data_IF_428431924756
#
_entry.id   IF_428431924756
#
_cell.length_a   1.000
_cell.length_b   1.000
_cell.length_c   1.000
_cell.angle_alpha   90.00
_cell.angle_beta   90.00
_cell.angle_gamma   90.00
#
_symmetry.space_group_name_H-M   'P 1'
#
loop_
_entity.id
_entity.type
_entity.pdbx_description
1 polymer ?
#
# COMPACT_ATOMS: atom_id res chain seq x y z
N UNK A 1 -5.02 -28.83 -13.93
CA UNK A 1 -6.19 -28.49 -13.60
C UNK A 1 -6.36 -27.25 -12.73
N UNK A 2 -6.81 -25.80 -13.65
CA UNK A 2 -6.70 -24.31 -13.32
C UNK A 2 -6.53 -23.80 -11.78
N UNK A 3 -5.22 -23.74 -11.66
CA UNK A 3 -5.08 -22.19 -10.65
C UNK A 3 -5.53 -21.07 -11.07
N UNK A 4 -6.68 -20.62 -10.32
CA UNK A 4 -7.34 -19.31 -10.30
C UNK A 4 -5.73 -18.39 -9.84
N UNK A 5 -5.47 -17.43 -11.02
CA UNK A 5 -4.76 -16.77 -10.14
C UNK A 5 -5.05 -15.37 -10.31
N UNK A 6 -5.96 -15.54 -8.96
CA UNK A 6 -6.80 -14.28 -8.73
C UNK A 6 -7.19 -14.67 -7.39
N UNK A 7 -6.72 -15.06 -6.90
CA UNK A 7 -6.67 -15.47 -5.08
C UNK A 7 -5.98 -14.30 -4.62
N UNK A 8 -7.11 -13.14 -3.89
CA UNK A 8 -6.30 -12.16 -3.60
C UNK A 8 -5.14 -12.18 -2.02
N UNK A 9 -4.84 -11.11 -1.65
CA UNK A 9 -3.92 -11.68 0.13
C UNK A 9 -3.91 -12.80 0.98
N UNK A 10 -5.21 -14.12 1.32
CA UNK A 10 -5.06 -15.43 1.21
C UNK A 10 -4.04 -16.07 0.31
N UNK A 11 -3.19 -15.80 -0.81
CA UNK A 11 -2.61 -16.93 -1.83
C UNK A 11 -1.24 -17.20 -1.14
N UNK A 12 -0.59 -16.25 -0.61
CA UNK A 12 0.55 -16.66 0.47
C UNK A 12 0.52 -17.96 1.64
N UNK A 13 -0.89 -17.82 2.27
CA UNK A 13 -0.72 -18.53 3.14
C UNK A 13 -1.69 -20.05 3.12
N UNK A 14 -2.14 -20.51 1.20
CA UNK A 14 -2.46 -21.31 1.06
C UNK A 14 -1.21 -22.30 0.06
N UNK A 15 -0.72 -21.02 -0.56
CA UNK A 15 0.61 -21.93 -1.38
C UNK A 15 1.76 -22.05 -1.23
N UNK A 16 2.32 -21.16 0.28
CA UNK A 16 3.53 -21.62 1.13
C UNK A 16 3.55 -22.92 1.71
N UNK A 17 2.38 -23.21 2.55
CA UNK A 17 2.09 -24.04 3.99
C UNK A 17 2.58 -25.66 2.54
N UNK A 18 1.47 -25.21 1.30
CA UNK A 18 1.33 -26.28 0.21
C UNK A 18 2.61 -26.74 -0.45
N UNK A 19 3.66 -25.92 -0.19
CA UNK A 19 4.91 -25.73 -1.21
C UNK A 19 5.46 -26.77 0.05
N UNK A 20 5.86 -26.14 1.00
CA UNK A 20 6.49 -26.30 2.27
C UNK A 20 6.22 -28.26 2.69
N UNK A 21 4.58 -28.99 2.52
CA UNK A 21 4.10 -29.66 2.54
C UNK A 21 4.85 -31.05 1.32
N UNK A 22 5.25 -30.38 0.15
CA UNK A 22 6.25 -31.51 0.05
C UNK A 22 7.59 -31.61 -0.09
N UNK A 23 8.10 -30.93 0.68
CA UNK A 23 9.61 -30.90 1.16
C UNK A 23 9.97 -31.52 2.32
N UNK A 24 11.02 -32.42 2.45
CA UNK A 24 11.72 -32.95 3.98
C UNK A 24 11.64 -32.06 4.86
N UNK A 25 11.26 -31.94 5.96
CA UNK A 25 11.39 -31.07 7.25
C UNK A 25 10.58 -29.89 6.84
N UNK A 26 9.26 -29.85 6.01
CA UNK A 26 9.07 -28.67 5.78
C UNK A 26 7.85 -27.81 7.11
N UNK A 27 7.50 -28.91 7.72
CA UNK A 27 6.84 -28.20 8.76
C UNK A 27 8.19 -27.17 9.71
N UNK A 28 9.08 -27.52 9.83
CA UNK A 28 10.36 -26.62 10.61
C UNK A 28 10.44 -25.39 10.24
N UNK A 29 10.41 -25.70 8.21
CA UNK A 29 10.71 -24.60 7.63
C UNK A 29 9.36 -23.70 7.22
N UNK A 30 8.67 -24.01 7.34
CA UNK A 30 7.31 -23.18 7.87
C UNK A 30 7.24 -23.09 9.13
N UNK A 31 7.76 -22.88 10.00
CA UNK A 31 7.64 -22.55 11.63
C UNK A 31 8.80 -21.44 11.50
N UNK A 32 9.72 -21.36 10.60
CA UNK A 32 10.84 -20.18 10.94
C UNK A 32 10.49 -19.20 9.72
N UNK A 33 9.85 -19.87 8.75
CA UNK A 33 9.45 -18.97 7.64
C UNK A 33 8.16 -17.61 8.21
N UNK A 34 7.43 -18.33 8.64
CA UNK A 34 6.41 -17.52 9.28
C UNK A 34 6.67 -16.55 10.45
N UNK A 35 7.39 -17.07 11.12
CA UNK A 35 8.14 -16.33 12.14
C UNK A 35 9.38 -15.08 11.71
N UNK A 36 10.02 -15.63 10.84
CA UNK A 36 10.10 -13.88 9.57
C UNK A 36 9.20 -13.20 9.55
N UNK A 37 8.89 -13.71 8.44
CA UNK A 37 7.40 -12.52 8.36
C UNK A 37 6.99 -11.61 9.43
N UNK A 38 6.46 -12.67 10.60
CA UNK A 38 5.63 -11.80 11.10
C UNK A 38 6.59 -10.55 12.13
N UNK A 39 7.93 -10.83 12.11
CA UNK A 39 9.08 -9.87 12.52
C UNK A 39 9.24 -9.11 11.31
N UNK A 40 9.02 -9.47 10.39
CA UNK A 40 9.26 -8.41 9.21
C UNK A 40 7.84 -7.60 9.02
N UNK A 41 6.89 -7.80 9.57
CA UNK A 41 5.89 -7.48 9.09
C UNK A 41 5.60 -6.03 10.36
N UNK A 42 6.04 -6.88 11.43
CA UNK A 42 6.05 -6.07 12.74
C UNK A 42 6.66 -5.09 12.80
N UNK A 43 8.07 -4.79 12.39
CA UNK A 43 8.94 -3.80 11.54
C UNK A 43 8.54 -2.63 10.42
N UNK A 44 7.91 -3.59 10.01
CA UNK A 44 7.31 -2.81 8.24
C UNK A 44 5.70 -1.70 9.11
N UNK A 45 4.97 -2.08 9.71
CA UNK A 45 3.93 -1.69 10.62
C UNK A 45 4.24 -0.22 11.86
N UNK A 46 5.67 -0.82 12.65
CA UNK A 46 6.03 0.55 13.12
C UNK A 46 6.57 1.48 12.01
N UNK A 47 7.50 1.29 11.12
CA UNK A 47 7.71 1.92 10.03
C UNK A 47 6.60 3.15 9.53
N UNK A 48 5.46 2.20 9.13
CA UNK A 48 4.36 3.16 8.46
C UNK A 48 3.97 4.20 9.28
N UNK A 49 3.67 3.77 10.56
CA UNK A 49 2.60 4.44 11.49
C UNK A 49 3.83 5.87 12.14
N UNK A 50 4.96 5.57 11.88
CA UNK A 50 6.02 6.65 13.05
C UNK A 50 5.99 8.08 11.75
N UNK A 51 5.75 8.42 10.56
CA UNK A 51 5.47 9.33 10.03
C UNK A 51 4.15 10.32 10.68
N UNK A 52 3.14 9.48 10.68
CA UNK A 52 1.63 10.10 10.94
C UNK A 52 2.01 10.31 12.06
N UNK A 53 2.57 9.67 13.19
CA UNK A 53 2.60 10.26 14.52
C UNK A 53 3.51 11.31 15.08
N UNK A 54 4.87 11.05 13.93
CA UNK A 54 5.16 12.57 14.08
C UNK A 54 4.71 13.67 13.44
N UNK A 55 4.13 13.41 12.63
CA UNK A 55 3.32 15.07 11.85
C UNK A 55 2.00 15.16 12.91
N UNK A 56 1.13 14.47 13.53
CA UNK A 56 0.06 14.59 14.24
C UNK A 56 0.74 15.34 15.84
N UNK A 57 2.10 14.56 15.92
CA UNK A 57 2.61 15.22 17.47
C UNK A 57 3.05 16.45 16.92
N UNK A 58 3.88 17.18 16.02
CA UNK A 58 4.27 18.62 16.20
C UNK A 58 2.95 19.11 15.62
N UNK A 59 1.58 18.76 14.88
CA UNK A 59 0.56 20.06 14.78
C UNK A 59 0.31 19.78 16.08
N UNK A 60 -0.71 19.03 16.98
CA UNK A 60 -1.41 19.22 17.99
C UNK A 60 -0.86 18.86 19.42
N UNK A 61 0.81 19.25 19.23
CA UNK A 61 1.45 18.97 20.35
C UNK A 61 0.94 18.09 21.80
N UNK A 62 0.32 17.17 21.15
CA UNK A 62 -0.37 15.90 22.33
C UNK A 62 1.07 14.96 22.81
N UNK A 63 0.81 14.62 23.69
CA UNK A 63 2.02 13.36 24.35
C UNK A 63 2.00 12.88 23.25
N UNK A 64 2.86 11.93 23.09
CA UNK A 64 3.57 11.34 21.80
C UNK A 64 2.24 9.81 21.93
N UNK A 65 2.75 9.30 23.40
CA UNK A 65 1.86 7.94 23.67
C UNK A 65 0.26 7.74 23.54
N UNK A 66 -0.26 9.16 23.69
CA UNK A 66 -1.78 9.40 23.48
C UNK A 66 -1.40 9.50 21.96
N UNK A 67 -1.08 9.96 20.94
CA UNK A 67 -1.10 9.62 19.65
C UNK A 67 -1.24 8.31 18.96
N UNK A 68 -0.13 7.76 19.29
CA UNK A 68 0.42 6.40 18.67
C UNK A 68 -0.65 5.56 19.27
N UNK A 69 -1.63 5.51 20.36
CA UNK A 69 -2.35 4.65 21.16
C UNK A 69 -4.06 5.57 20.07
N UNK A 70 -4.20 6.04 19.99
CA UNK A 70 -5.32 6.13 19.25
C UNK A 70 -5.05 6.28 17.57
N UNK A 71 -4.09 6.05 17.01
CA UNK A 71 -3.94 5.86 15.59
C UNK A 71 -3.79 4.31 15.68
N UNK A 72 -2.79 3.72 16.44
CA UNK A 72 -2.82 2.04 15.94
C UNK A 72 -4.37 1.93 16.38
N UNK A 73 -5.21 2.37 17.51
CA UNK A 73 -6.60 1.68 17.69
C UNK A 73 -7.79 2.11 16.29
N UNK A 74 -7.81 3.45 15.58
CA UNK A 74 -8.15 3.50 14.63
C UNK A 74 -7.63 2.57 13.56
N UNK A 75 -6.59 2.13 13.57
CA UNK A 75 -6.02 1.34 12.55
C UNK A 75 -6.16 -0.04 12.86
N UNK A 76 -6.43 -0.88 14.08
CA UNK A 76 -6.97 -1.54 14.21
C UNK A 76 -8.65 -1.69 14.16
N UNK A 77 -9.43 -1.01 14.43
CA UNK A 77 -10.65 -0.43 13.91
C UNK A 77 -11.13 -1.36 12.71
N UNK A 78 -10.34 -0.10 11.55
CA UNK A 78 -10.61 0.01 10.38
C UNK A 78 -9.94 -1.64 10.02
N UNK A 79 -8.86 -2.46 10.83
CA UNK A 79 -8.78 -3.79 10.09
C UNK A 79 -9.63 -4.88 10.55
N UNK A 80 -10.19 -4.34 11.76
CA UNK A 80 -11.97 -5.18 12.05
C UNK A 80 -12.67 -5.46 10.72
N UNK A 81 -12.86 -4.24 10.08
CA UNK A 81 -13.70 -4.03 8.92
C UNK A 81 -12.95 -4.39 7.95
N UNK A 82 -12.38 -4.63 7.35
CA UNK A 82 -11.33 -5.60 6.28
C UNK A 82 -11.71 -7.14 6.94
N UNK A 83 -11.72 -7.14 7.73
CA UNK A 83 -11.96 -9.29 8.61
C UNK A 83 -13.23 -9.38 8.11
N UNK A 84 -14.25 -8.54 8.87
CA UNK A 84 -15.52 -8.81 8.02
C UNK A 84 -15.66 -8.66 7.09
N UNK A 85 -15.29 -7.95 6.12
CA UNK A 85 -15.62 -7.52 4.68
C UNK A 85 -15.12 -9.61 3.74
N UNK A 86 -14.07 -10.17 4.51
CA UNK A 86 -13.98 -11.65 3.48
C UNK A 86 -14.84 -12.74 4.81
N UNK A 87 -15.78 -12.34 5.51
CA UNK A 87 -16.50 -13.45 5.92
C UNK A 87 -18.33 -12.88 6.01
N UNK A 88 -18.62 -12.06 6.53
CA UNK A 88 -20.39 -11.80 7.34
C UNK A 88 -20.42 -10.61 5.62
N UNK A 89 -19.79 -9.83 5.17
CA UNK A 89 -19.60 -8.77 4.29
C UNK A 89 -19.40 -8.79 2.99
N UNK A 90 -19.63 -10.29 2.85
CA UNK A 90 -18.71 -10.99 0.96
C UNK A 90 -19.85 -10.41 0.56
N UNK A 91 -20.97 -10.01 0.96
CA UNK A 91 -22.43 -9.84 -0.28
C UNK A 91 -22.64 -8.56 0.02
N UNK A 92 -21.58 -7.79 0.89
CA UNK A 92 -21.77 -6.34 0.68
C UNK A 92 -20.93 -5.60 -0.34
N UNK A 93 -21.22 -5.74 -1.60
CA UNK A 93 -20.76 -5.49 -2.98
C UNK A 93 -20.81 -3.48 -2.93
N UNK A 94 -19.57 -2.55 -3.00
CA UNK A 94 -19.50 -1.48 -2.78
C UNK A 94 -18.82 -1.17 -4.87
N UNK A 95 -19.55 0.10 -5.42
CA UNK A 95 -19.04 0.60 -6.63
C UNK A 95 -18.94 -0.75 -7.61
N UNK A 96 -20.81 -1.63 -7.38
CA UNK A 96 -20.87 -2.51 -8.53
C UNK A 96 -21.17 -1.29 -10.15
N UNK A 97 -20.66 -1.77 -11.08
CA UNK A 97 -21.17 -1.59 -12.18
C UNK A 97 -21.69 -3.08 -13.30
N UNK A 98 -22.91 -3.34 -13.32
CA UNK A 98 -23.74 -4.07 -13.72
C UNK A 98 -24.54 -3.21 -14.65
N UNK A 99 -24.22 -4.15 -15.83
CA UNK A 99 -25.02 -3.59 -17.41
C UNK A 99 -25.38 -1.72 -17.38
N UNK A 100 -24.24 -1.30 -16.99
CA UNK A 100 -24.48 0.26 -17.63
C UNK A 100 -24.76 1.37 -16.51
N UNK A 101 -25.47 0.56 -15.50
CA UNK A 101 -26.31 1.84 -14.72
C UNK A 101 -24.94 1.40 -12.93
N UNK A 102 -24.70 2.61 -12.44
CA UNK A 102 -24.02 2.67 -11.54
C UNK A 102 -24.72 2.60 -9.94
N UNK A 103 -23.81 1.44 -9.65
CA UNK A 103 -24.83 1.21 -7.92
C UNK A 103 -23.65 1.01 -6.87
N UNK A 104 -24.22 2.48 -6.59
CA UNK A 104 -22.85 2.72 -4.90
C UNK A 104 -22.84 1.80 -3.88
N UNK A 105 -23.90 0.80 -3.87
CA UNK A 105 -24.08 -0.09 -3.19
C UNK A 105 -25.19 -1.23 -3.38
N UNK A 106 -24.61 -2.59 -3.62
CA UNK A 106 -25.70 -3.48 -3.84
C UNK A 106 -25.69 -4.89 -3.32
N UNK A 107 -26.49 -5.60 -2.52
CA UNK A 107 -26.43 -6.89 -1.90
C UNK A 107 -26.81 -7.93 -2.37
N UNK A 108 -25.50 -8.55 -2.62
CA UNK A 108 -24.95 -10.13 -3.40
C UNK A 108 -25.04 -10.01 -4.76
N UNK A 109 -24.40 -8.42 -4.99
CA UNK A 109 -23.83 -8.65 -6.42
C UNK A 109 -22.83 -9.11 -6.61
N UNK A 110 -22.42 -10.06 -7.88
CA UNK A 110 -20.96 -10.68 -8.09
C UNK A 110 -20.17 -10.27 -9.13
N UNK A 111 -20.28 -8.70 -9.38
CA UNK A 111 -19.48 -7.80 -9.68
C UNK A 111 -19.34 -6.26 -8.64
N UNK A 112 -18.04 -6.05 -8.25
CA UNK A 112 -18.36 -4.85 -7.60
C UNK A 112 -16.56 -5.05 -6.29
N UNK A 113 -16.11 -4.09 -5.76
CA UNK A 113 -15.53 -4.14 -4.75
C UNK A 113 -15.98 -4.42 -3.25
N UNK A 114 -15.48 -5.06 -2.53
CA UNK A 114 -16.03 -5.33 -1.31
C UNK A 114 -14.90 -4.39 -0.21
N UNK A 115 -15.27 -4.19 1.10
CA UNK A 115 -14.68 -3.29 1.69
C UNK A 115 -13.65 -2.98 2.01
N UNK A 116 -12.57 -4.08 1.88
CA UNK A 116 -11.31 -4.07 1.92
C UNK A 116 -10.88 -3.69 0.22
N UNK A 117 -11.49 -4.12 -0.82
CA UNK A 117 -11.06 -3.50 -2.22
C UNK A 117 -11.21 -2.24 -1.98
N UNK A 118 -12.33 -1.58 -1.49
CA UNK A 118 -12.52 -0.27 -1.25
C UNK A 118 -11.22 0.49 -1.19
N UNK A 119 -10.83 0.16 0.44
CA UNK A 119 -9.60 0.93 0.86
C UNK A 119 -8.36 0.64 -0.31
N UNK A 120 -8.75 -0.77 -0.48
CA UNK A 120 -7.05 -0.99 -1.40
C UNK A 120 -7.13 -0.21 -2.43
N UNK A 121 -8.16 0.34 -3.53
CA UNK A 121 -8.29 0.80 -4.14
C UNK A 121 -8.44 2.71 -4.23
N UNK A 122 -8.81 2.91 -2.67
CA UNK A 122 -7.92 4.35 -2.50
C UNK A 122 -7.08 4.57 -2.33
N UNK A 123 -6.46 3.34 -1.51
CA UNK A 123 -4.67 3.44 -0.97
C UNK A 123 -4.01 2.88 -1.78
N UNK A 124 -3.65 1.83 -2.72
CA UNK A 124 -2.87 1.37 -3.42
C UNK A 124 -3.06 2.06 -4.94
N UNK A 125 -4.34 2.09 -5.43
CA UNK A 125 -4.29 3.32 -6.84
C UNK A 125 -4.28 4.80 -6.72
N UNK A 126 -4.70 5.25 -5.54
CA UNK A 126 -5.11 6.43 -6.13
C UNK A 126 -3.93 7.81 -4.87
N UNK A 127 -4.21 7.23 -3.74
CA UNK A 127 -2.82 7.70 -2.60
C UNK A 127 -1.38 7.68 -3.03
N UNK A 128 -1.15 6.99 -3.46
CA UNK A 128 0.19 5.88 -3.39
C UNK A 128 0.74 6.75 -4.69
N UNK A 129 0.23 6.36 -6.27
CA UNK A 129 0.74 6.98 -7.54
C UNK A 129 0.79 8.87 -7.22
N UNK A 130 -0.30 9.41 -6.49
CA UNK A 130 -0.72 10.71 -5.80
C UNK A 130 0.29 11.06 -5.52
N UNK A 131 0.21 10.09 -4.54
CA UNK A 131 1.71 10.48 -3.35
C UNK A 131 3.23 11.37 -3.79
N UNK A 132 3.34 10.06 -4.74
CA UNK A 132 3.98 9.58 -5.59
C UNK A 132 4.73 10.98 -6.41
N UNK A 133 3.55 11.44 -7.01
CA UNK A 133 3.74 12.58 -7.71
C UNK A 133 4.16 13.68 -7.45
N UNK A 134 3.18 14.16 -6.18
CA UNK A 134 3.24 15.21 -5.82
C UNK A 134 4.29 15.34 -4.84
N UNK A 135 5.50 14.17 -4.69
CA UNK A 135 7.20 13.78 -4.29
C UNK A 135 7.35 14.73 -5.20
N UNK A 136 7.68 13.72 -6.31
CA UNK A 136 8.51 14.02 -7.39
C UNK A 136 8.43 15.47 -7.88
N UNK A 137 6.90 15.68 -7.90
CA UNK A 137 7.23 17.18 -8.71
C UNK A 137 7.82 18.35 -8.18
N UNK A 138 7.59 18.19 -6.41
CA UNK A 138 7.61 18.92 -5.65
C UNK A 138 9.36 18.76 -5.24
N UNK A 139 10.15 17.83 -5.32
CA UNK A 139 11.30 17.55 -5.33
C UNK A 139 12.15 17.85 -6.73
N UNK A 140 11.39 17.99 -8.13
CA UNK A 140 12.21 18.45 -9.24
C UNK A 140 11.82 19.98 -9.77
N UNK A 141 10.65 20.32 -8.98
CA UNK A 141 10.51 21.81 -9.59
C UNK A 141 10.22 22.80 -8.71
N UNK A 142 9.93 22.18 -7.38
CA UNK A 142 9.97 23.22 -6.30
C UNK A 142 11.23 23.86 -5.20
N UNK A 143 11.63 22.78 -5.22
CA UNK A 143 12.89 22.50 -4.72
C UNK A 143 14.33 22.49 -5.43
N UNK A 144 15.17 23.98 -4.40
CA UNK A 144 15.79 24.39 -5.22
C UNK A 144 17.42 23.31 -5.34
N UNK A 145 17.73 23.36 -6.80
CA UNK A 145 18.64 22.79 -6.96
C UNK A 145 19.73 22.54 -6.27
N UNK A 146 19.75 22.98 -5.24
CA UNK A 146 21.12 22.90 -4.35
C UNK A 146 20.64 22.19 -3.12
N UNK A 147 19.50 22.29 -2.13
CA UNK A 147 19.27 21.57 -1.31
C UNK A 147 18.76 20.54 -2.42
N UNK A 148 18.26 19.60 -2.84
CA UNK A 148 18.00 18.66 -4.22
C UNK A 148 19.75 17.84 -3.93
N UNK A 149 20.71 18.87 -3.94
CA UNK A 149 22.29 18.44 -4.16
C UNK A 149 23.29 17.89 -2.92
N UNK A 150 22.34 18.77 -2.15
CA UNK A 150 23.12 18.38 -0.72
C UNK A 150 22.41 17.33 0.01
N UNK A 151 21.58 17.26 0.07
CA UNK A 151 20.28 15.76 0.42
C UNK A 151 20.80 15.41 0.03
N UNK A 152 20.87 14.67 -1.28
CA UNK A 152 21.56 13.53 -2.31
C UNK A 152 23.13 13.70 -2.03
N UNK A 153 23.53 14.21 -1.35
CA UNK A 153 24.69 14.17 -1.45
C UNK A 153 26.04 13.73 -2.36
N UNK A 154 25.58 13.90 -3.57
CA UNK A 154 26.48 13.09 -5.05
C UNK A 154 27.49 14.17 -5.10
N UNK A 155 28.69 13.68 -5.06
CA UNK A 155 30.19 14.05 -5.20
C UNK A 155 30.15 14.86 -6.90
N UNK A 156 29.90 13.92 -7.69
CA UNK A 156 30.06 13.98 -9.17
C UNK A 156 28.93 15.22 -9.90
N UNK A 157 29.50 16.10 -10.85
CA UNK A 157 28.08 16.69 -11.42
C UNK A 157 27.62 15.75 -12.59
N UNK A 158 28.13 15.12 -13.28
CA UNK A 158 27.30 13.96 -14.28
C UNK A 158 26.34 13.18 -13.61
N UNK A 159 26.33 12.42 -12.38
CA UNK A 159 25.18 12.18 -11.35
C UNK A 159 24.23 12.25 -11.22
N UNK A 160 24.56 13.84 -10.55
CA UNK A 160 23.95 15.06 -9.80
C UNK A 160 22.89 15.20 -11.44
N UNK A 161 23.24 15.72 -12.37
CA UNK A 161 22.62 16.31 -13.45
C UNK A 161 21.78 15.05 -14.32
N UNK A 162 22.28 13.61 -14.21
CA UNK A 162 21.42 12.48 -14.64
C UNK A 162 20.08 12.39 -13.68
N UNK A 163 20.41 12.38 -12.50
CA UNK A 163 19.55 12.36 -11.57
C UNK A 163 18.81 13.49 -11.05
N UNK A 164 18.55 14.18 -11.54
CA UNK A 164 18.15 15.80 -11.74
C UNK A 164 17.00 15.21 -12.73
N UNK A 165 17.82 14.92 -14.02
CA UNK A 165 16.98 14.85 -14.97
C UNK A 165 15.85 13.53 -14.88
N UNK A 166 16.71 13.01 -14.71
CA UNK A 166 15.03 11.71 -13.96
C UNK A 166 14.43 12.15 -13.49
N UNK A 167 14.43 12.63 -12.16
CA UNK A 167 13.44 13.24 -11.25
C UNK A 167 12.19 14.04 -11.83
N UNK A 168 13.01 15.00 -12.67
CA UNK A 168 12.10 16.03 -13.12
C UNK A 168 11.29 15.52 -14.62
N UNK A 169 11.67 14.90 -15.52
CA UNK A 169 10.93 14.33 -16.29
C UNK A 169 10.81 12.89 -16.37
N UNK A 170 11.62 11.78 -16.00
CA UNK A 170 11.24 10.64 -16.11
C UNK A 170 10.58 9.86 -15.26
N UNK A 171 10.67 10.32 -13.94
CA UNK A 171 9.89 10.00 -12.60
C UNK A 171 8.45 10.52 -13.09
N UNK A 172 8.06 11.79 -13.08
CA UNK A 172 6.70 12.05 -13.41
C UNK A 172 5.97 11.58 -14.26
N UNK A 173 6.84 11.44 -15.57
CA UNK A 173 5.78 10.56 -16.47
C UNK A 173 5.82 9.11 -16.38
N UNK A 174 6.48 8.66 -15.54
CA UNK A 174 6.47 7.07 -15.21
C UNK A 174 5.11 6.88 -14.12
N UNK A 175 5.15 7.78 -13.61
CA UNK A 175 4.02 7.50 -12.37
C UNK A 175 2.48 7.97 -13.04
N UNK A 176 2.72 9.18 -14.05
CA UNK A 176 1.41 9.42 -14.81
C UNK A 176 0.88 7.78 -15.59
N UNK A 177 1.76 7.39 -16.28
CA UNK A 177 1.35 6.53 -16.75
C UNK A 177 0.75 4.73 -16.61
N UNK A 178 1.60 4.86 -15.06
CA UNK A 178 1.26 3.65 -14.32
C UNK A 178 0.01 4.18 -13.71
N UNK A 179 -0.27 5.48 -13.19
CA UNK A 179 -1.63 6.20 -12.79
C UNK A 179 -3.10 5.77 -13.89
N UNK A 180 -2.64 6.44 -15.02
CA UNK A 180 -3.79 6.13 -15.82
C UNK A 180 -3.23 4.46 -16.22
N UNK A 181 -2.69 3.85 -16.48
CA UNK A 181 -2.67 2.18 -16.44
C UNK A 181 -3.33 1.56 -15.42
N UNK A 182 -3.15 2.08 -14.40
CA UNK A 182 -4.36 1.73 -12.54
C UNK A 182 -5.74 2.35 -13.16
N UNK A 183 -6.30 3.15 -13.40
CA UNK A 183 -7.60 3.81 -13.95
C UNK A 183 -8.21 3.75 -14.75
N UNK A 184 -7.49 2.70 -15.67
CA UNK A 184 -8.63 1.61 -16.72
C UNK A 184 -8.49 0.26 -16.53
N UNK A 185 -8.33 -0.02 -15.60
CA UNK A 185 -8.53 -1.26 -15.09
C UNK A 185 -9.17 -1.63 -13.91
#
# INVERSE_FOLDING_TARGET
RKQHTSEGPGLMFVALPFAFGNVAFGQLMGVVFFVLVAVAAWSSAISLLEPMVAYLVERTRIRRAWVTFWLAFTCWFVGLGTVFSFNIWQKAKFFVNDGGVFHLYQWGASNGLDFFGVIDFFTSRVMLPLGGLCFVVFAGWVMGREAVRDELSIRSPLLFNLTFFLMRYVAPLGILVVFAAQLWK
#
